data_IF_845859669661
#
_entry.id   IF_845859669661
#
_cell.length_a   1.000
_cell.length_b   1.000
_cell.length_c   1.000
_cell.angle_alpha   90.00
_cell.angle_beta   90.00
_cell.angle_gamma   90.00
#
_symmetry.space_group_name_H-M   'P 1'
#
loop_
_entity.id
_entity.type
_entity.pdbx_description
1 polymer ?
#
# COMPACT_ATOMS: atom_id res chain seq x y z
N UNK A 1 -9.98 -0.88 2.99
CA UNK A 1 -11.41 -1.50 3.20
C UNK A 1 -11.50 -1.71 4.83
N UNK A 2 -12.63 -1.28 5.36
CA UNK A 2 -13.21 -1.67 6.51
C UNK A 2 -14.63 -1.71 6.70
N UNK A 3 -15.45 -2.41 7.25
CA UNK A 3 -16.74 -2.30 8.08
C UNK A 3 -16.99 -1.24 8.54
N UNK A 4 -17.86 -0.51 7.89
CA UNK A 4 -17.54 1.12 7.97
C UNK A 4 -18.82 1.25 8.66
N UNK A 5 -20.50 1.06 8.14
CA UNK A 5 -21.69 1.18 8.79
C UNK A 5 -21.80 -0.71 9.48
N UNK A 6 -20.70 -1.27 9.98
CA UNK A 6 -21.10 -2.00 11.08
C UNK A 6 -22.01 -3.63 10.42
N UNK A 7 -22.30 -3.76 9.61
CA UNK A 7 -23.06 -4.27 9.22
C UNK A 7 -22.68 -5.80 8.72
N UNK A 8 -21.46 -6.31 9.20
CA UNK A 8 -20.14 -7.14 9.22
C UNK A 8 -19.89 -7.83 7.60
N UNK A 9 -20.29 -6.87 6.86
CA UNK A 9 -19.57 -6.52 5.68
C UNK A 9 -18.49 -5.93 5.32
N UNK A 10 -17.63 -5.54 4.60
CA UNK A 10 -16.13 -5.04 4.11
C UNK A 10 -17.43 -4.03 3.67
N UNK A 11 -16.70 -2.77 3.39
CA UNK A 11 -16.99 -1.41 2.52
C UNK A 11 -15.58 -1.12 1.89
N UNK A 12 -15.89 -0.95 0.06
CA UNK A 12 -14.79 -0.39 -0.22
C UNK A 12 -14.61 1.08 -0.25
N UNK A 13 -13.40 1.96 -0.09
CA UNK A 13 -13.18 3.07 0.23
C UNK A 13 -12.59 3.66 -1.03
N UNK A 14 -12.26 4.06 -2.26
CA UNK A 14 -11.70 4.28 -3.25
C UNK A 14 -11.03 6.12 -3.14
N UNK A 15 -9.99 6.29 -2.99
CA UNK A 15 -9.20 8.04 -3.07
C UNK A 15 -9.32 8.15 -4.64
N UNK A 16 -9.78 9.22 -5.06
CA UNK A 16 -9.81 9.29 -6.06
C UNK A 16 -8.77 10.95 -6.47
N UNK A 17 -7.76 10.71 -7.43
CA UNK A 17 -6.88 11.90 -7.15
C UNK A 17 -7.12 12.98 -8.44
N UNK A 18 -7.91 12.87 -9.58
CA UNK A 18 -8.13 13.61 -10.73
C UNK A 18 -9.17 12.91 -11.59
N UNK A 19 -9.58 13.84 -12.35
CA UNK A 19 -10.48 13.68 -13.80
C UNK A 19 -9.82 14.48 -14.48
N UNK A 20 -9.94 13.95 -16.38
CA UNK A 20 -8.88 14.61 -17.27
C UNK A 20 -9.21 16.26 -16.57
N UNK A 21 -10.32 16.98 -16.28
CA UNK A 21 -10.49 18.53 -15.79
C UNK A 21 -9.59 18.84 -15.04
N UNK A 22 -9.96 18.24 -13.29
CA UNK A 22 -9.55 19.12 -12.10
C UNK A 22 -9.34 17.57 -11.18
N UNK A 23 -8.65 18.23 -10.28
CA UNK A 23 -8.27 17.23 -8.93
C UNK A 23 -9.52 17.49 -7.69
N UNK A 24 -10.06 18.62 -7.97
CA UNK A 24 -11.42 18.52 -7.44
C UNK A 24 -12.72 17.44 -7.28
N UNK A 25 -11.71 16.16 -7.61
CA UNK A 25 -13.00 14.73 -7.56
C UNK A 25 -13.05 14.12 -6.24
N UNK A 26 -14.14 13.89 -5.66
CA UNK A 26 -14.81 13.03 -4.72
C UNK A 26 -13.89 11.76 -5.11
N UNK A 27 -13.70 11.08 -3.42
CA UNK A 27 -13.83 9.70 -3.24
C UNK A 27 -14.88 9.39 -2.89
N UNK A 28 -14.77 7.97 -2.92
CA UNK A 28 -15.88 7.34 -3.07
C UNK A 28 -16.00 6.13 -2.05
N UNK A 29 -17.37 5.67 -1.10
CA UNK A 29 -17.64 4.75 -0.32
C UNK A 29 -18.55 3.79 -1.21
N UNK A 30 -18.25 2.71 -1.71
CA UNK A 30 -18.91 1.46 -2.29
C UNK A 30 -19.36 0.87 -0.87
N UNK A 31 -20.52 0.44 -0.70
CA UNK A 31 -21.37 0.06 0.89
C UNK A 31 -21.39 -1.53 0.22
N UNK A 32 -21.30 -2.42 1.29
CA UNK A 32 -21.06 -3.56 1.21
C UNK A 32 -22.71 -3.88 1.40
N UNK A 33 -23.26 -5.41 0.73
CA UNK A 33 -24.16 -5.90 0.50
C UNK A 33 -24.30 -7.41 0.40
N UNK A 34 -25.57 -7.65 0.66
CA UNK A 34 -25.71 -8.96 -0.04
C UNK A 34 -25.75 -9.76 -1.51
N UNK A 35 -26.30 -8.22 -1.96
CA UNK A 35 -25.73 -8.31 -3.61
C UNK A 35 -24.61 -7.77 -4.16
N UNK A 36 -23.58 -7.74 -3.12
CA UNK A 36 -22.69 -7.05 -3.55
C UNK A 36 -22.38 -5.46 -3.74
N UNK A 37 -21.43 -4.92 -4.62
CA UNK A 37 -21.38 -3.42 -4.67
C UNK A 37 -21.85 -2.91 -6.14
N UNK A 38 -22.44 -1.45 -5.95
CA UNK A 38 -22.45 -1.19 -7.12
C UNK A 38 -22.74 0.26 -6.90
N UNK A 39 -22.90 1.09 -7.99
CA UNK A 39 -22.95 2.71 -7.69
C UNK A 39 -24.63 3.26 -7.50
N UNK A 40 -25.21 2.61 -7.50
CA UNK A 40 -26.54 2.38 -6.31
C UNK A 40 -26.37 2.47 -4.93
N UNK A 41 -25.08 2.05 -4.06
CA UNK A 41 -24.78 2.25 -2.91
C UNK A 41 -23.65 2.53 -2.81
N UNK A 42 -22.96 3.77 -3.24
CA UNK A 42 -22.14 4.73 -3.09
C UNK A 42 -22.20 6.14 -2.79
N UNK A 43 -21.95 6.29 -1.50
CA UNK A 43 -21.67 7.16 -0.88
C UNK A 43 -20.40 8.09 -1.63
N UNK A 44 -20.36 9.46 -1.71
CA UNK A 44 -19.59 10.71 -2.46
C UNK A 44 -19.00 11.40 -1.34
N UNK A 45 -17.58 11.29 -0.67
CA UNK A 45 -16.78 12.46 0.11
C UNK A 45 -16.02 13.48 -0.68
N UNK A 46 -16.01 14.94 -0.72
CA UNK A 46 -15.32 15.61 -0.95
C UNK A 46 -14.13 15.64 -1.26
N UNK A 47 -13.47 15.64 -1.93
CA UNK A 47 -11.62 15.41 -1.88
C UNK A 47 -10.66 16.10 -2.57
N UNK A 48 -9.77 16.50 -2.69
CA UNK A 48 -9.04 17.12 -3.21
C UNK A 48 -7.56 16.54 -3.60
N UNK A 49 -7.69 15.98 -4.74
CA UNK A 49 -6.52 14.92 -5.66
C UNK A 49 -6.23 13.89 -4.42
N UNK A 50 -6.65 13.39 -3.41
CA UNK A 50 -6.70 11.99 -2.92
C UNK A 50 -6.02 11.09 -3.16
N UNK A 51 -4.65 10.87 -2.91
CA UNK A 51 -3.80 9.90 -3.13
C UNK A 51 -3.72 8.50 -2.29
N UNK A 52 -3.72 8.78 -0.55
CA UNK A 52 -4.40 7.48 -0.04
C UNK A 52 -5.74 7.88 1.04
N UNK A 53 -5.73 6.39 1.43
CA UNK A 53 -7.03 6.56 2.63
C UNK A 53 -6.55 5.33 3.64
N UNK A 54 -6.99 6.12 4.75
CA UNK A 54 -6.55 5.27 6.48
C UNK A 54 -7.93 5.19 6.40
N UNK A 55 -8.50 4.22 7.08
CA UNK A 55 -9.82 3.77 8.09
C UNK A 55 -9.26 3.17 9.66
N UNK A 56 -9.62 3.70 10.42
CA UNK A 56 -9.43 3.69 11.77
C UNK A 56 -10.66 4.15 12.98
N UNK A 57 -11.01 3.69 14.24
CA UNK A 57 -11.97 4.12 14.93
C UNK A 57 -10.65 5.06 15.52
N UNK A 58 -10.66 6.81 15.47
CA UNK A 58 -9.22 7.24 16.39
C UNK A 58 -9.76 8.40 17.35
N UNK A 59 -11.37 8.40 17.32
CA UNK A 59 -11.77 8.97 18.29
C UNK A 59 -12.88 8.16 19.30
N UNK A 60 -12.75 6.49 19.04
CA UNK A 60 -13.29 5.91 20.06
C UNK A 60 -14.55 5.72 20.32
N UNK A 61 -15.23 6.37 19.48
CA UNK A 61 -16.84 5.99 19.52
C UNK A 61 -17.46 4.71 18.84
N UNK A 62 -16.37 3.63 18.37
CA UNK A 62 -16.83 2.58 17.71
C UNK A 62 -17.27 2.64 16.50
N UNK A 63 -16.52 3.92 15.70
CA UNK A 63 -16.87 3.51 14.01
C UNK A 63 -15.69 4.10 13.51
N UNK A 64 -15.68 3.58 12.56
CA UNK A 64 -13.63 3.87 11.57
C UNK A 64 -14.23 5.14 11.55
N UNK A 65 -13.24 6.03 11.72
CA UNK A 65 -13.18 7.52 10.94
C UNK A 65 -12.44 7.23 9.25
N UNK A 66 -11.95 8.06 8.37
CA UNK A 66 -11.39 8.04 7.08
C UNK A 66 -10.64 9.43 7.01
N UNK A 67 -9.63 9.24 7.12
CA UNK A 67 -8.47 10.12 6.43
C UNK A 67 -7.94 10.11 5.15
N UNK A 68 -7.94 10.85 4.36
CA UNK A 68 -7.49 11.05 2.89
C UNK A 68 -6.43 12.04 3.18
N UNK A 69 -5.06 11.67 2.46
CA UNK A 69 -4.07 12.32 1.72
C UNK A 69 -4.03 12.88 0.68
N UNK A 70 -5.05 14.35 0.69
CA UNK A 70 -4.85 15.44 -0.20
C UNK A 70 -3.81 16.08 -0.77
N UNK A 71 -3.33 15.63 -1.99
CA UNK A 71 -2.83 16.44 -2.74
C UNK A 71 -2.74 17.75 -3.58
N UNK A 72 -3.92 17.60 -3.82
CA UNK A 72 -3.69 19.03 -5.13
C UNK A 72 -5.09 19.08 -5.07
N UNK A 73 -5.63 20.46 -5.40
CA UNK A 73 -7.12 21.07 -5.40
C UNK A 73 -6.87 21.95 -7.24
N UNK A 74 -7.87 21.92 -7.75
CA UNK A 74 -8.36 22.62 -9.04
C UNK A 74 -7.26 21.89 -10.33
N UNK A 75 -7.04 22.64 -10.60
CA UNK A 75 -5.85 22.74 -12.23
C UNK A 75 -4.88 23.90 -11.71
N UNK A 76 -3.53 22.65 -10.32
CA UNK A 76 -2.58 24.01 -9.80
C UNK A 76 -1.49 23.12 -10.80
N UNK A 77 -0.71 23.42 -12.20
CA UNK A 77 0.68 22.60 -12.38
C UNK A 77 1.66 24.02 -11.51
N UNK A 78 2.24 23.39 -11.10
CA UNK A 78 3.53 23.60 -10.24
C UNK A 78 3.75 23.22 -8.77
N UNK A 79 5.15 23.00 -8.20
CA UNK A 79 5.49 22.01 -6.91
C UNK A 79 4.90 22.87 -5.79
N UNK A 80 4.26 24.13 -5.39
CA UNK A 80 3.79 25.01 -4.77
C UNK A 80 2.59 24.07 -4.18
N UNK A 81 1.92 23.15 -4.26
CA UNK A 81 0.62 22.16 -3.80
C UNK A 81 0.44 22.77 -2.41
N UNK A 82 -0.06 22.82 -2.11
CA UNK A 82 -1.02 23.24 -0.63
C UNK A 82 -1.87 23.14 -0.56
N UNK A 83 -2.89 21.86 0.10
CA UNK A 83 -4.05 21.14 0.18
C UNK A 83 -4.26 20.56 1.53
N UNK A 84 -4.82 21.04 2.30
CA UNK A 84 -5.46 20.32 3.77
C UNK A 84 -5.87 18.89 3.26
N UNK A 85 -5.71 18.37 4.21
CA UNK A 85 -5.52 16.53 4.11
C UNK A 85 -7.36 16.95 5.15
N UNK A 86 -8.11 15.86 4.85
CA UNK A 86 -9.88 15.58 5.31
C UNK A 86 -9.96 14.60 6.41
N UNK A 87 -10.41 14.62 7.75
CA UNK A 87 -10.61 13.39 8.09
C UNK A 87 -12.31 13.06 7.97
N UNK A 88 -12.96 12.69 7.44
CA UNK A 88 -14.23 12.31 7.76
C UNK A 88 -14.58 11.67 8.89
N UNK A 89 -15.31 11.84 10.16
CA UNK A 89 -15.64 11.18 11.19
C UNK A 89 -16.82 10.25 10.77
N UNK A 90 -16.75 8.71 11.49
CA UNK A 90 -17.89 7.96 11.61
C UNK A 90 -18.81 8.28 12.31
N UNK A 91 -20.20 8.22 11.58
CA UNK A 91 -21.30 8.07 11.89
C UNK A 91 -22.26 7.54 11.76
N UNK A 92 -23.27 7.50 12.60
CA UNK A 92 -24.36 6.11 12.49
C UNK A 92 -25.28 6.33 10.89
N UNK A 93 -25.65 5.43 10.55
CA UNK A 93 -26.50 4.93 9.04
C UNK A 93 -25.82 5.74 8.41
N UNK A 94 -23.92 5.32 7.46
CA UNK A 94 -23.35 5.55 6.86
C UNK A 94 -22.94 7.04 6.48
N UNK A 95 -22.56 7.74 7.97
CA UNK A 95 -23.01 9.10 8.11
C UNK A 95 -21.73 9.79 7.88
N UNK A 96 -20.89 9.37 6.69
CA UNK A 96 -19.91 10.02 6.56
C UNK A 96 -20.56 11.67 5.36
N UNK A 97 -19.94 12.77 6.12
CA UNK A 97 -20.38 13.71 4.85
C UNK A 97 -19.90 14.94 5.75
N UNK A 98 -19.68 16.34 4.18
CA UNK A 98 -19.12 17.25 4.67
C UNK A 98 -19.54 18.04 5.90
N UNK A 99 -20.97 17.90 6.71
CA UNK A 99 -20.97 18.20 8.08
C UNK A 99 -20.28 18.00 8.66
N UNK A 100 -19.62 16.49 8.92
CA UNK A 100 -18.60 15.84 10.06
C UNK A 100 -17.42 15.81 9.37
N UNK A 101 -16.65 16.55 8.52
CA UNK A 101 -15.33 16.72 8.44
C UNK A 101 -14.73 17.84 9.37
N UNK A 102 -13.39 17.17 9.48
CA UNK A 102 -12.20 18.22 10.02
C UNK A 102 -10.79 17.86 8.79
N UNK A 103 -10.86 19.49 9.04
CA UNK A 103 -9.63 19.94 7.71
C UNK A 103 -8.52 19.54 9.02
N UNK A 104 -7.47 19.06 8.30
CA UNK A 104 -5.96 19.05 8.85
C UNK A 104 -5.02 20.02 7.93
N UNK A 105 -4.23 20.59 8.21
CA UNK A 105 -3.40 21.32 7.65
C UNK A 105 -2.04 20.17 6.94
N UNK A 106 -2.03 20.12 5.60
CA UNK A 106 -1.42 19.48 4.54
C UNK A 106 -0.39 20.09 3.42
N UNK A 107 1.00 19.65 3.64
CA UNK A 107 1.28 20.11 2.18
C UNK A 107 1.63 19.42 1.41
N UNK A 108 0.45 19.26 0.37
CA UNK A 108 0.42 18.00 -0.76
C UNK A 108 0.79 16.66 -0.15
N UNK A 109 -0.05 16.27 0.83
CA UNK A 109 0.52 14.91 1.71
C UNK A 109 0.01 13.42 0.31
N UNK A 110 0.67 12.88 0.52
CA UNK A 110 1.20 11.75 -0.26
C UNK A 110 0.59 10.22 0.67
N UNK A 111 0.86 10.19 1.86
CA UNK A 111 0.18 9.40 2.61
C UNK A 111 -0.26 9.39 4.21
N UNK A 112 -0.83 8.72 4.68
CA UNK A 112 -1.86 8.73 5.71
C UNK A 112 -1.44 7.27 6.91
N UNK A 113 -1.53 7.36 8.01
CA UNK A 113 -1.41 6.44 8.67
C UNK A 113 -2.19 6.86 10.39
N UNK A 114 -3.41 6.12 10.77
CA UNK A 114 -3.95 6.70 11.81
C UNK A 114 -3.15 5.13 12.53
N UNK A 115 -2.79 5.47 14.17
CA UNK A 115 -2.07 4.91 14.91
C UNK A 115 -2.24 5.45 16.60
N UNK A 116 -2.03 4.20 17.26
CA UNK A 116 -1.90 4.95 19.06
C UNK A 116 -0.36 4.62 18.74
N UNK A 117 0.82 5.87 18.11
CA UNK A 117 2.44 5.20 18.62
C UNK A 117 2.58 5.45 19.99
N UNK A 118 2.47 6.16 20.84
CA UNK A 118 2.65 6.26 22.21
C UNK A 118 1.72 5.36 22.92
N UNK A 119 1.17 4.72 22.77
CA UNK A 119 -0.11 3.54 23.91
C UNK A 119 -0.74 4.49 25.27
N UNK A 120 -1.12 5.30 24.81
CA UNK A 120 -1.99 6.38 25.47
C UNK A 120 -3.48 6.07 25.49
N UNK A 121 -4.15 5.32 24.53
CA UNK A 121 -5.02 4.90 23.99
C UNK A 121 -5.90 6.47 23.35
N UNK A 122 -5.15 7.06 22.13
CA UNK A 122 -5.37 8.25 21.89
C UNK A 122 -4.55 7.83 20.40
N UNK A 123 -5.58 8.00 19.16
CA UNK A 123 -4.56 7.37 17.96
C UNK A 123 -4.19 8.18 17.49
N UNK A 124 -3.15 8.69 16.81
CA UNK A 124 -2.27 9.55 16.20
C UNK A 124 -2.62 9.61 14.85
N UNK A 125 -2.79 10.96 14.19
CA UNK A 125 -2.85 10.37 12.73
C UNK A 125 -1.41 11.47 11.98
N UNK A 126 -0.91 10.74 11.23
CA UNK A 126 0.01 11.10 10.52
C UNK A 126 -0.02 11.04 8.91
N UNK A 127 0.45 12.34 8.47
CA UNK A 127 1.18 12.45 6.86
C UNK A 127 2.20 12.92 6.57
N UNK A 128 2.38 11.78 5.69
CA UNK A 128 3.96 11.93 4.64
C UNK A 128 3.61 13.14 3.57
N UNK A 129 4.10 14.25 3.91
CA UNK A 129 4.03 15.52 2.76
C UNK A 129 4.46 15.15 2.21
N UNK A 130 4.31 15.91 0.18
CA UNK A 130 5.20 15.98 -1.08
C UNK A 130 5.92 17.18 -0.51
N UNK A 131 5.58 18.56 -0.11
CA UNK A 131 5.90 19.35 -0.34
C UNK A 131 6.66 20.03 1.02
N UNK A 132 7.00 19.00 2.46
CA UNK A 132 7.35 20.07 2.95
C UNK A 132 7.44 18.68 3.98
N UNK A 133 7.96 18.57 5.50
CA UNK A 133 8.11 18.15 6.37
C UNK A 133 6.88 16.65 6.17
N UNK A 134 7.31 15.99 7.13
CA UNK A 134 5.83 14.99 7.50
C UNK A 134 5.22 15.78 9.09
N UNK A 135 3.93 15.18 8.80
CA UNK A 135 3.31 15.79 9.64
C UNK A 135 2.57 15.41 10.57
N UNK A 136 2.65 15.52 12.48
CA UNK A 136 2.23 14.02 13.06
C UNK A 136 0.86 15.00 13.90
N UNK A 137 -0.07 14.89 13.41
CA UNK A 137 -1.02 15.32 14.94
C UNK A 137 -1.60 14.36 15.78
N UNK A 138 -1.38 14.89 16.95
CA UNK A 138 -1.45 14.04 18.50
C UNK A 138 -3.08 13.79 18.89
N UNK A 139 -2.86 12.51 19.35
CA UNK A 139 -4.07 11.74 19.42
C UNK A 139 -4.80 12.76 20.88
N UNK A 140 -6.33 12.66 20.76
CA UNK A 140 -7.24 12.77 22.07
C UNK A 140 -7.90 11.96 22.18
N UNK A 141 -8.86 12.03 23.68
CA UNK A 141 -9.97 11.58 23.40
C UNK A 141 -11.44 11.76 22.92
N UNK A 142 -11.62 12.83 21.84
CA UNK A 142 -11.99 13.37 21.10
C UNK A 142 -11.31 13.03 19.37
N UNK A 143 -10.41 12.26 19.11
CA UNK A 143 -9.37 11.97 17.91
C UNK A 143 -8.63 12.83 17.53
N UNK A 144 -7.57 12.85 16.79
CA UNK A 144 -6.63 13.37 16.85
C UNK A 144 -7.06 15.21 16.80
N UNK A 145 -5.91 16.00 16.77
CA UNK A 145 -6.26 17.72 17.30
C UNK A 145 -5.63 18.23 15.96
N UNK A 146 -6.48 18.97 14.87
CA UNK A 146 -5.43 19.61 14.10
C UNK A 146 -4.77 20.82 14.86
N UNK A 147 -4.90 20.97 15.92
CA UNK A 147 -4.68 22.21 16.78
C UNK A 147 -2.88 21.72 17.22
N UNK A 148 -3.00 20.54 17.36
CA UNK A 148 -1.63 19.90 17.88
C UNK A 148 -0.78 19.33 17.04
N UNK A 149 -0.16 20.17 16.21
CA UNK A 149 0.69 19.38 14.77
C UNK A 149 2.08 19.55 15.56
N UNK A 150 2.54 18.71 15.43
CA UNK A 150 4.15 18.42 15.85
C UNK A 150 4.46 18.06 14.23
N UNK A 151 6.12 18.72 13.57
CA UNK A 151 6.52 18.75 12.28
C UNK A 151 7.37 17.49 12.84
N UNK A 152 7.41 16.46 11.66
CA UNK A 152 8.51 15.89 11.91
C UNK A 152 9.92 16.26 11.20
N UNK A 153 10.76 16.74 11.52
CA UNK A 153 11.70 17.80 10.37
C UNK A 153 12.87 16.61 9.81
N UNK A 154 12.85 16.98 8.59
CA UNK A 154 13.95 16.26 7.95
C UNK A 154 14.86 17.46 7.06
N UNK A 155 16.23 17.37 7.33
CA UNK A 155 16.97 18.54 6.69
C UNK A 155 17.07 17.56 5.47
N UNK A 156 16.64 18.50 4.05
CA UNK A 156 16.76 18.14 2.99
C UNK A 156 15.93 17.74 1.97
N UNK A 157 14.94 17.49 2.47
CA UNK A 157 13.23 16.51 2.15
C UNK A 157 12.81 16.84 1.16
N UNK A 158 13.51 16.01 -0.15
CA UNK A 158 12.46 16.12 -1.70
C UNK A 158 10.87 15.08 -1.37
N UNK A 159 10.25 15.02 -1.72
CA UNK A 159 8.70 14.32 -1.11
C UNK A 159 9.22 12.36 -0.57
N UNK A 160 8.06 12.60 0.09
CA UNK A 160 7.79 11.37 0.96
C UNK A 160 6.74 10.01 -0.29
N UNK A 161 7.55 9.16 -1.44
CA UNK A 161 6.97 8.05 -1.57
C UNK A 161 6.27 7.26 -1.11
N UNK A 162 6.96 6.41 -0.12
CA UNK A 162 6.68 5.41 1.02
C UNK A 162 6.79 5.75 2.54
N UNK A 163 6.04 5.20 3.33
CA UNK A 163 6.40 4.94 4.53
C UNK A 163 6.15 3.81 5.27
N UNK A 164 6.64 3.17 6.43
CA UNK A 164 5.74 1.85 6.74
C UNK A 164 6.08 2.46 8.63
N UNK A 165 4.78 1.83 9.30
CA UNK A 165 4.85 1.56 10.72
C UNK A 165 5.17 0.34 11.18
N UNK A 166 5.59 0.37 12.38
CA UNK A 166 5.96 -1.35 12.85
C UNK A 166 6.55 -1.23 14.01
N UNK A 167 6.37 -1.93 15.30
CA UNK A 167 8.08 -1.84 16.02
C UNK A 167 8.93 -2.78 15.68
N UNK A 168 10.12 -2.19 15.22
CA UNK A 168 10.73 -2.54 14.73
C UNK A 168 12.17 -3.12 15.29
N UNK A 169 12.10 -2.00 16.21
CA UNK A 169 13.05 -2.48 17.87
C UNK A 169 12.41 -3.18 18.76
N UNK A 170 11.41 -3.81 18.66
CA UNK A 170 10.44 -4.96 19.97
C UNK A 170 10.50 -4.34 20.89
N UNK A 171 10.13 -3.09 21.16
CA UNK A 171 10.50 -1.95 22.22
C UNK A 171 9.22 -1.86 23.00
N UNK A 172 7.97 -2.16 22.17
CA UNK A 172 6.36 -2.54 22.31
C UNK A 172 5.60 -0.76 21.61
N UNK A 173 6.51 -0.32 21.33
CA UNK A 173 6.09 1.24 20.76
C UNK A 173 6.15 1.00 19.43
N UNK A 174 5.29 1.67 18.78
CA UNK A 174 5.12 1.78 17.23
C UNK A 174 6.19 2.33 16.51
N UNK A 175 7.46 2.34 15.50
CA UNK A 175 8.10 2.82 15.31
C UNK A 175 7.59 3.71 13.81
N UNK A 176 8.09 4.37 13.15
CA UNK A 176 7.44 4.99 12.15
C UNK A 176 8.99 5.25 10.97
N UNK A 177 9.41 4.36 9.66
CA UNK A 177 9.97 4.57 9.13
C UNK A 177 9.34 5.56 7.50
N UNK A 178 10.47 6.27 7.14
CA UNK A 178 10.17 7.82 6.05
C UNK A 178 11.66 7.04 4.99
N UNK A 179 11.24 7.13 4.06
CA UNK A 179 12.02 7.00 3.33
C UNK A 179 12.15 8.48 1.69
N UNK A 180 13.16 9.42 1.72
CA UNK A 180 12.78 10.52 1.12
C UNK A 180 12.89 9.70 -0.14
N UNK A 181 12.09 10.73 -0.60
CA UNK A 181 12.36 10.25 -2.42
C UNK A 181 13.55 11.00 -3.09
N UNK A 182 13.89 10.08 -3.83
CA UNK A 182 15.63 10.90 -4.56
C UNK A 182 15.14 11.09 -6.02
N UNK A 183 15.88 12.36 -6.61
CA UNK A 183 15.58 12.21 -7.93
C UNK A 183 16.39 10.75 -8.55
N UNK A 184 15.46 10.68 -9.79
CA UNK A 184 16.24 9.30 -10.47
C UNK A 184 17.53 8.94 -10.71
N UNK A 185 18.31 10.40 -10.58
CA UNK A 185 20.06 10.34 -10.40
C UNK A 185 21.14 10.70 -9.21
N UNK A 186 20.04 9.92 -8.04
CA UNK A 186 20.70 10.50 -6.83
C UNK A 186 20.40 9.42 -6.00
N UNK A 187 21.17 9.16 -4.59
CA UNK A 187 21.43 8.23 -3.44
C UNK A 187 20.38 9.18 -2.86
N UNK A 188 19.56 8.25 -1.67
CA UNK A 188 18.96 8.70 -0.62
C UNK A 188 19.34 8.33 1.19
N UNK A 189 18.35 8.95 1.57
CA UNK A 189 18.24 8.37 3.29
C UNK A 189 16.79 7.79 3.56
N UNK A 190 16.74 6.66 4.45
CA UNK A 190 15.91 6.32 5.36
C UNK A 190 16.13 6.96 6.42
N UNK A 191 15.24 7.42 7.33
CA UNK A 191 14.95 7.41 8.82
C UNK A 191 14.03 7.02 9.09
N UNK A 192 14.57 6.68 10.54
CA UNK A 192 13.66 5.87 11.66
C UNK A 192 13.28 6.44 13.06
N UNK A 193 11.98 6.41 13.07
CA UNK A 193 11.75 7.14 14.38
C UNK A 193 10.91 6.13 15.15
N UNK A 194 12.06 6.71 16.64
CA UNK A 194 11.95 5.39 17.48
C UNK A 194 10.73 5.88 18.25
N UNK A 195 9.86 5.63 18.27
CA UNK A 195 8.35 5.02 19.60
C UNK A 195 9.31 4.81 20.56
N UNK A 196 7.97 5.80 21.31
CA UNK A 196 7.94 5.26 22.91
C UNK A 196 6.69 5.91 23.71
N UNK A 197 6.71 5.65 25.05
CA UNK A 197 5.93 6.32 25.64
C UNK A 197 5.54 7.47 25.78
N UNK A 198 6.63 8.63 24.58
CA UNK A 198 5.92 10.36 24.71
C UNK A 198 6.05 10.94 23.59
N UNK A 199 5.82 8.94 22.67
CA UNK A 199 5.36 9.31 21.16
C UNK A 199 7.19 9.64 20.37
N UNK A 200 6.59 10.05 19.19
CA UNK A 200 7.76 10.27 18.11
C UNK A 200 8.61 11.51 18.45
N UNK A 201 9.61 11.08 18.04
CA UNK A 201 10.97 12.26 18.67
C UNK A 201 12.52 12.58 17.68
N UNK A 202 12.16 13.65 16.50
CA UNK A 202 13.16 13.54 16.01
C UNK A 202 14.88 13.08 16.83
N UNK A 203 15.01 13.56 18.21
CA UNK A 203 16.46 13.21 18.86
C UNK A 203 16.38 11.37 19.15
N UNK A 204 14.98 10.73 18.42
CA UNK A 204 15.22 9.01 19.28
C UNK A 204 14.88 8.95 17.51
N UNK A 205 16.04 9.40 16.95
CA UNK A 205 15.80 8.63 15.16
C UNK A 205 17.25 8.22 15.02
N UNK A 206 17.45 7.30 13.65
CA UNK A 206 18.39 6.96 13.11
C UNK A 206 17.77 7.31 11.43
N UNK A 207 19.40 7.80 10.98
CA UNK A 207 19.11 8.17 9.33
C UNK A 207 20.32 7.30 8.95
N UNK A 208 19.73 6.88 7.84
CA UNK A 208 20.50 5.61 6.62
C UNK A 208 20.74 6.50 5.38
N UNK A 209 22.02 6.85 4.87
CA UNK A 209 22.29 7.21 3.94
C UNK A 209 22.27 6.24 2.97
N UNK A 210 22.21 6.12 1.80
CA UNK A 210 21.84 5.24 0.68
C UNK A 210 22.46 5.74 -0.86
N UNK A 211 23.13 4.77 -1.45
CA UNK A 211 23.58 5.45 -2.85
C UNK A 211 22.65 5.05 -4.01
N UNK A 212 21.62 4.49 -3.89
CA UNK A 212 20.49 3.60 -4.52
C UNK A 212 19.82 4.76 -5.31
N UNK A 213 19.46 4.87 -6.33
CA UNK A 213 19.15 5.48 -7.42
C UNK A 213 17.21 5.52 -7.38
N UNK A 214 16.58 6.50 -6.98
CA UNK A 214 15.12 6.26 -7.35
C UNK A 214 14.47 5.13 -6.67
N UNK A 215 14.64 5.21 -5.03
CA UNK A 215 14.36 3.92 -4.53
C UNK A 215 12.70 4.87 -3.98
N UNK A 216 11.72 3.71 -4.86
CA UNK A 216 10.35 4.28 -4.81
C UNK A 216 9.70 3.82 -3.74
N UNK A 217 10.15 2.48 -3.57
CA UNK A 217 9.00 1.90 -2.79
C UNK A 217 9.84 1.15 -1.43
N UNK A 218 9.42 0.73 -0.07
CA UNK A 218 10.10 -0.15 0.78
C UNK A 218 8.87 -0.56 1.46
N UNK A 219 9.38 -1.59 1.79
CA UNK A 219 8.71 -3.21 2.47
C UNK A 219 9.37 -3.57 3.84
N UNK A 220 8.64 -3.52 4.87
CA UNK A 220 9.24 -4.11 6.29
C UNK A 220 8.22 -5.89 6.05
N UNK A 221 9.94 -6.76 6.26
CA UNK A 221 8.80 -8.37 7.02
C UNK A 221 10.27 -8.96 6.97
N UNK A 222 10.07 -9.86 7.77
CA UNK A 222 10.89 -10.95 8.39
C UNK A 222 11.88 -11.66 7.25
N UNK A 223 13.08 -11.59 6.68
CA UNK A 223 12.99 -12.14 4.98
C UNK A 223 14.21 -13.36 5.39
N UNK A 224 14.53 -13.25 6.86
CA UNK A 224 15.72 -14.08 6.82
C UNK A 224 15.03 -14.99 8.02
N UNK A 225 13.98 -14.85 8.37
CA UNK A 225 12.86 -15.80 9.56
C UNK A 225 14.36 -15.88 11.33
N UNK A 226 14.57 -14.65 11.10
CA UNK A 226 15.43 -14.34 12.80
C UNK A 226 14.64 -13.84 14.29
N UNK A 227 13.12 -13.68 13.24
CA UNK A 227 12.23 -12.70 13.97
C UNK A 227 12.15 -11.11 13.80
N UNK A 228 13.11 -10.72 13.29
CA UNK A 228 13.38 -8.68 13.16
C UNK A 228 12.46 -8.59 11.89
N UNK A 229 11.96 -7.74 11.97
CA UNK A 229 11.75 -6.62 10.46
C UNK A 229 12.75 -6.18 9.32
N UNK A 230 13.06 -7.14 8.51
CA UNK A 230 13.84 -6.54 7.71
C UNK A 230 13.26 -5.54 6.56
N UNK A 231 14.07 -4.41 6.30
CA UNK A 231 14.01 -3.67 5.10
C UNK A 231 14.21 -3.68 3.80
N UNK A 232 13.63 -4.19 2.76
CA UNK A 232 13.80 -4.04 1.21
C UNK A 232 13.89 -2.49 0.85
N UNK A 233 14.68 -2.04 0.05
CA UNK A 233 14.79 -0.76 -0.65
C UNK A 233 14.36 -1.38 -2.38
N UNK A 234 13.16 -0.50 -2.62
CA UNK A 234 13.25 -1.18 -3.99
C UNK A 234 13.53 0.09 -5.09
N UNK A 235 14.43 0.03 -5.50
CA UNK A 235 14.86 0.55 -6.61
C UNK A 235 14.94 1.06 -8.22
N UNK A 236 13.46 1.62 -8.46
CA UNK A 236 13.30 1.85 -9.66
C UNK A 236 13.88 2.50 -10.73
N UNK A 237 15.50 3.26 -10.28
CA UNK A 237 16.85 3.94 -11.45
C UNK A 237 17.70 3.31 -11.45
N UNK A 238 17.34 2.26 -10.44
CA UNK A 238 19.28 1.34 -10.32
C UNK A 238 19.21 0.42 -10.98
N UNK A 239 19.99 -0.40 -11.25
CA UNK A 239 20.47 -1.78 -11.54
C UNK A 239 20.32 -2.57 -10.57
N UNK A 240 20.05 -2.21 -9.24
CA UNK A 240 20.13 -3.14 -8.10
C UNK A 240 19.79 -2.26 -7.05
N UNK A 241 19.14 -3.21 -5.98
CA UNK A 241 18.13 -3.45 -5.24
C UNK A 241 18.83 -3.26 -3.66
N UNK A 242 18.43 -2.79 -2.16
CA UNK A 242 18.88 -3.39 -1.29
C UNK A 242 17.89 -3.81 0.25
N UNK A 243 18.23 -5.19 0.96
CA UNK A 243 17.89 -5.57 1.97
C UNK A 243 18.79 -4.88 3.05
N UNK A 244 18.20 -4.19 3.85
CA UNK A 244 19.02 -4.11 5.33
C UNK A 244 18.26 -5.15 6.51
N UNK A 245 19.32 -5.39 7.26
CA UNK A 245 19.02 -7.15 7.70
C UNK A 245 18.83 -5.90 9.05
N UNK A 246 17.50 -5.79 9.92
CA UNK A 246 17.12 -5.35 10.95
C UNK A 246 17.25 -6.73 12.24
N UNK A 247 17.59 -5.64 13.41
CA UNK A 247 18.01 -6.43 14.13
C UNK A 247 17.86 -6.33 15.81
N UNK A 248 18.58 -6.38 16.87
CA UNK A 248 18.65 -5.37 18.26
C UNK A 248 19.37 -4.42 18.32
N UNK A 249 20.84 -4.28 17.28
CA UNK A 249 21.35 -3.16 16.53
C UNK A 249 20.51 -2.11 15.86
N UNK A 250 19.64 -2.52 15.05
CA UNK A 250 19.02 -1.77 14.15
C UNK A 250 19.36 -1.91 13.14
N UNK A 251 18.96 -0.75 11.99
CA UNK A 251 19.52 -1.19 10.76
C UNK A 251 20.79 -0.56 10.13
N UNK A 252 21.44 -1.04 9.48
CA UNK A 252 22.85 -0.30 8.91
C UNK A 252 23.28 -1.14 7.53
N UNK A 253 23.56 -0.13 6.47
CA UNK A 253 24.52 -0.77 5.26
C UNK A 253 25.52 -1.56 5.46
N UNK A 254 25.56 -1.57 6.59
CA UNK A 254 26.88 -2.89 7.32
C UNK A 254 26.17 -3.93 7.02
N UNK A 255 25.14 -4.27 7.45
CA UNK A 255 24.49 -5.42 7.59
C UNK A 255 22.90 -5.70 6.63
N UNK A 256 23.40 -5.17 5.27
CA UNK A 256 22.32 -5.39 4.53
C UNK A 256 23.21 -6.09 3.33
N UNK A 257 22.30 -6.89 2.24
CA UNK A 257 22.39 -7.55 1.04
C UNK A 257 21.80 -6.81 -0.49
N UNK A 258 22.90 -6.73 -1.60
CA UNK A 258 22.35 -6.01 -2.61
C UNK A 258 21.60 -7.21 -3.45
N UNK A 259 20.38 -7.02 -4.14
CA UNK A 259 19.22 -7.13 -4.73
C UNK A 259 20.09 -6.96 -6.09
N UNK A 260 20.77 -7.81 -6.78
CA UNK A 260 21.11 -7.35 -8.39
C UNK A 260 20.49 -7.38 -9.27
N UNK A 261 19.43 -6.96 -8.87
CA UNK A 261 18.20 -6.76 -10.29
C UNK A 261 17.66 -5.42 -10.44
N UNK A 262 17.98 -4.44 -11.71
CA UNK A 262 17.72 -3.97 -11.99
C UNK A 262 16.40 -3.10 -12.33
N UNK A 263 16.02 -2.07 -11.91
CA UNK A 263 14.84 -1.43 -12.06
C UNK A 263 13.52 -1.60 -11.25
N UNK A 264 13.73 -2.05 -10.03
CA UNK A 264 12.78 -3.20 -8.94
C UNK A 264 11.92 -2.00 -8.99
N UNK A 265 10.51 -1.60 -9.60
CA UNK A 265 9.82 -0.52 -8.79
C UNK A 265 8.66 -0.96 -7.73
N UNK A 266 8.23 -2.29 -7.74
CA UNK A 266 7.76 -2.41 -6.12
C UNK A 266 8.27 -4.19 -5.93
N UNK A 267 7.58 -4.96 -4.76
CA UNK A 267 8.04 -5.65 -4.39
C UNK A 267 7.13 -6.17 -3.15
N UNK A 268 6.78 -7.81 -3.66
CA UNK A 268 5.80 -8.38 -2.54
C UNK A 268 6.38 -9.63 -2.13
N UNK A 269 6.34 -10.16 -0.58
CA UNK A 269 6.41 -11.36 -0.22
C UNK A 269 5.39 -12.42 0.28
N UNK A 270 5.81 -13.65 -0.35
CA UNK A 270 4.96 -14.63 0.19
C UNK A 270 5.63 -15.89 0.28
N UNK A 271 5.28 -17.12 1.48
CA UNK A 271 5.90 -17.78 1.43
C UNK A 271 4.91 -18.93 0.24
N UNK A 272 5.31 -18.92 -1.19
CA UNK A 272 4.32 -19.35 -2.07
C UNK A 272 4.88 -21.13 -2.28
N UNK A 273 5.31 -21.22 -1.46
CA UNK A 273 6.19 -22.89 -1.51
C UNK A 273 5.74 -23.54 -0.68
N UNK A 274 5.40 -23.31 0.86
CA UNK A 274 4.98 -23.60 2.01
C UNK A 274 6.14 -24.33 2.36
N UNK A 275 6.94 -23.65 2.66
CA UNK A 275 8.38 -24.25 3.76
C UNK A 275 8.83 -23.23 4.84
N UNK A 276 7.95 -22.27 4.82
CA UNK A 276 8.18 -21.86 6.24
C UNK A 276 9.05 -20.25 6.05
N UNK A 277 9.71 -19.98 4.76
CA UNK A 277 9.93 -18.80 4.42
C UNK A 277 9.71 -17.92 3.61
N UNK A 278 9.85 -16.94 3.58
CA UNK A 278 9.33 -15.62 2.83
C UNK A 278 10.08 -15.59 1.18
N UNK A 279 9.31 -15.85 0.58
CA UNK A 279 9.92 -15.65 -1.49
C UNK A 279 9.87 -13.91 -1.84
N UNK A 280 10.69 -13.92 -2.14
CA UNK A 280 10.72 -12.40 -3.15
C UNK A 280 10.10 -11.90 -4.14
N UNK A 281 9.15 -11.43 -4.62
CA UNK A 281 8.59 -11.00 -5.75
C UNK A 281 8.49 -9.43 -5.95
N UNK A 282 9.89 -9.52 -7.07
CA UNK A 282 9.68 -8.41 -7.99
C UNK A 282 9.19 -7.95 -8.93
N UNK A 283 8.60 -7.23 -8.96
CA UNK A 283 7.78 -5.90 -9.94
C UNK A 283 8.88 -5.05 -10.50
N UNK A 284 8.86 -5.21 -11.90
CA UNK A 284 9.83 -4.37 -12.63
C UNK A 284 9.65 -3.53 -13.76
N UNK A 285 9.01 -2.38 -13.35
CA UNK A 285 8.33 -1.54 -14.01
C UNK A 285 7.92 -1.00 -15.60
N UNK A 286 9.76 -0.94 -15.69
CA UNK A 286 10.38 -0.17 -16.81
C UNK A 286 11.71 0.13 -16.77
N UNK A 287 12.38 -0.24 -17.74
CA UNK A 287 13.64 0.15 -18.06
C UNK A 287 14.01 1.35 -18.92
N UNK A 288 14.41 2.69 -18.30
CA UNK A 288 14.80 3.70 -18.22
C UNK A 288 15.85 3.93 -19.69
N UNK A 289 16.38 2.65 -19.59
CA UNK A 289 17.47 3.38 -21.44
C UNK A 289 17.06 2.85 -22.27
N UNK A 290 15.24 2.32 -21.92
CA UNK A 290 14.55 1.78 -23.74
C UNK A 290 13.48 3.08 -23.77
N UNK A 291 13.68 3.71 -25.03
CA UNK A 291 13.05 4.89 -25.31
C UNK A 291 11.64 4.31 -25.95
N UNK A 292 11.23 3.48 -25.50
CA UNK A 292 9.86 2.64 -25.30
C UNK A 292 9.74 1.67 -24.07
N UNK A 293 10.20 1.51 -22.70
CA UNK A 293 9.72 1.35 -21.73
C UNK A 293 9.30 -0.03 -21.77
N UNK A 294 9.44 -1.16 -22.27
CA UNK A 294 8.90 -1.93 -22.78
C UNK A 294 9.47 -4.04 -22.72
N UNK A 295 10.92 -3.77 -23.17
CA UNK A 295 10.83 -5.32 -23.31
C UNK A 295 11.79 -5.57 -22.05
N UNK A 296 11.57 -5.09 -21.28
CA UNK A 296 12.41 -5.08 -19.61
C UNK A 296 11.79 -5.60 -18.45
N UNK A 297 9.96 -5.35 -18.91
CA UNK A 297 9.42 -5.44 -17.90
C UNK A 297 9.10 -7.07 -17.17
N UNK A 298 9.08 -7.40 -15.99
CA UNK A 298 8.99 -8.88 -15.79
C UNK A 298 9.03 -9.04 -14.35
N UNK A 299 7.94 -10.28 -14.37
CA UNK A 299 8.36 -10.64 -12.40
C UNK A 299 9.58 -11.76 -12.16
N UNK A 300 9.74 -11.65 -11.16
CA UNK A 300 11.09 -12.19 -10.97
C UNK A 300 10.96 -12.73 -9.37
N UNK A 301 10.91 -14.12 -9.20
CA UNK A 301 10.55 -14.79 -7.89
C UNK A 301 11.97 -15.14 -7.16
N UNK A 302 12.34 -14.83 -6.42
CA UNK A 302 13.17 -15.52 -5.48
C UNK A 302 12.85 -16.60 -4.33
N UNK A 303 12.59 -17.69 -4.41
CA UNK A 303 12.68 -18.50 -3.14
C UNK A 303 13.33 -18.55 -2.06
N UNK A 304 12.89 -18.38 -0.95
CA UNK A 304 13.08 -18.42 0.16
C UNK A 304 13.97 -19.44 0.55
N UNK A 305 14.54 -19.80 2.32
CA UNK A 305 14.76 -20.75 2.54
C UNK A 305 15.76 -21.12 3.51
N UNK A 306 16.70 -21.83 4.16
CA UNK A 306 17.98 -21.53 5.48
C UNK A 306 19.03 -20.47 4.66
N UNK A 307 19.04 -20.79 3.62
CA UNK A 307 20.30 -19.81 2.88
C UNK A 307 20.15 -18.31 2.96
N UNK A 308 18.55 -18.61 3.04
CA UNK A 308 18.00 -17.05 2.37
C UNK A 308 17.88 -17.08 0.46
N UNK A 309 17.40 -16.09 0.35
CA UNK A 309 16.50 -15.90 -1.16
C UNK A 309 17.36 -15.64 -2.16
N UNK A 310 19.04 -14.93 -1.86
CA UNK A 310 19.83 -14.36 -2.40
C UNK A 310 20.83 -15.22 -3.44
N UNK A 311 20.45 -16.92 -2.93
CA UNK A 311 21.10 -17.65 -3.39
C UNK A 311 20.95 -18.80 -4.81
N UNK A 312 19.49 -18.51 -4.65
CA UNK A 312 18.63 -19.39 -5.72
C UNK A 312 18.84 -18.21 -7.31
N UNK A 313 17.96 -18.90 -8.72
CA UNK A 313 18.32 -18.45 -9.99
C UNK A 313 17.01 -18.25 -9.68
N UNK A 314 16.33 -16.95 -9.82
CA UNK A 314 14.79 -17.15 -9.89
C UNK A 314 13.98 -16.94 -10.78
N UNK A 315 12.71 -17.67 -11.10
CA UNK A 315 11.72 -17.50 -11.35
C UNK A 315 11.47 -16.24 -12.79
N UNK A 316 11.43 -16.39 -13.66
CA UNK A 316 11.47 -15.27 -14.47
C UNK A 316 9.51 -15.32 -15.07
N UNK A 317 8.54 -14.49 -15.02
CA UNK A 317 7.56 -14.18 -15.65
C UNK A 317 7.35 -13.44 -16.30
N UNK A 318 7.09 -13.15 -17.45
CA UNK A 318 6.30 -12.41 -18.74
C UNK A 318 5.56 -11.48 -17.55
N UNK A 319 5.73 -9.55 -18.02
CA UNK A 319 4.86 -8.85 -17.88
C UNK A 319 5.05 -7.70 -18.58
N UNK A 320 4.27 -6.33 -18.55
CA UNK A 320 4.14 -5.05 -19.55
C UNK A 320 4.11 -4.59 -18.31
N UNK A 321 4.88 -3.45 -18.27
CA UNK A 321 4.76 -2.23 -17.43
C UNK A 321 4.24 -2.52 -16.08
N UNK A 322 4.53 -3.77 -15.30
CA UNK A 322 4.11 -4.29 -13.63
C UNK A 322 4.27 -3.52 -12.58
N UNK A 323 3.10 -3.03 -12.11
CA UNK A 323 3.16 -2.12 -11.13
C UNK A 323 2.89 -2.52 -9.67
N UNK A 324 1.89 -3.28 -10.02
CA UNK A 324 1.51 -4.24 -8.67
C UNK A 324 1.72 -5.65 -8.40
N UNK A 325 1.56 -6.55 -7.55
CA UNK A 325 1.66 -7.68 -7.54
C UNK A 325 0.28 -8.00 -6.46
N UNK A 326 -0.41 -9.03 -6.97
CA UNK A 326 -1.16 -9.61 -5.80
C UNK A 326 -1.33 -11.34 -5.32
N UNK A 327 -0.91 -11.14 -4.27
CA UNK A 327 -0.77 -12.75 -3.87
C UNK A 327 -1.91 -13.32 -3.04
N UNK A 328 -2.08 -14.59 -3.49
CA UNK A 328 -3.52 -15.43 -3.01
C UNK A 328 -3.74 -16.35 -3.16
N UNK A 329 -4.14 -17.23 -2.59
CA UNK A 329 -4.93 -18.10 -3.34
C UNK A 329 -6.30 -17.74 -3.92
N UNK A 330 -5.98 -18.20 -5.12
CA UNK A 330 -7.02 -17.26 -6.55
C UNK A 330 -8.06 -18.38 -6.62
N UNK A 331 -7.59 -19.73 -6.96
CA UNK A 331 -8.51 -20.65 -7.47
C UNK A 331 -8.62 -21.66 -6.39
N UNK A 332 -8.68 -21.53 -4.95
CA UNK A 332 -9.22 -22.17 -3.62
C UNK A 332 -8.64 -23.73 -3.64
N UNK A 333 -6.91 -23.62 -4.51
CA UNK A 333 -6.67 -25.15 -4.24
C UNK A 333 -5.48 -25.18 -3.03
N UNK A 334 -5.08 -23.82 -2.39
CA UNK A 334 -4.20 -23.93 -1.31
C UNK A 334 -2.91 -23.42 -1.59
N UNK A 335 -2.60 -23.20 -2.76
CA UNK A 335 -1.66 -22.73 -3.16
C UNK A 335 -1.72 -21.36 -3.19
N UNK A 336 -0.89 -20.37 -3.01
CA UNK A 336 -0.91 -19.09 -3.31
C UNK A 336 -0.69 -18.75 -4.77
N UNK A 337 -1.12 -18.29 -5.58
CA UNK A 337 -1.21 -17.25 -7.11
C UNK A 337 -0.69 -16.14 -7.07
N UNK A 338 -0.18 -15.90 -8.19
CA UNK A 338 -0.33 -14.74 -8.40
C UNK A 338 -0.68 -13.61 -9.53
N UNK A 339 -1.27 -12.49 -8.86
CA UNK A 339 -2.27 -11.79 -10.06
C UNK A 339 -1.36 -10.29 -10.34
N UNK A 340 -1.53 -9.62 -11.26
CA UNK A 340 -0.31 -8.64 -11.96
C UNK A 340 -1.13 -7.76 -12.85
N UNK A 341 -0.97 -6.56 -11.81
CA UNK A 341 -1.51 -5.31 -12.63
C UNK A 341 -0.19 -4.71 -13.55
N UNK A 342 -0.47 -4.24 -14.53
CA UNK A 342 0.37 -3.75 -15.90
C UNK A 342 -0.13 -2.87 -16.07
N UNK A 343 0.38 -2.01 -15.92
CA UNK A 343 0.35 -0.12 -15.86
C UNK A 343 0.17 0.21 -17.13
N UNK A 344 1.51 0.31 -17.98
CA UNK A 344 1.45 0.70 -19.75
C UNK A 344 2.81 -0.35 -20.31
N UNK A 345 1.86 -0.14 -21.32
CA UNK A 345 3.13 -0.66 -22.35
C UNK A 345 3.91 0.69 -22.30
N UNK A 346 3.03 2.18 -22.90
CA UNK A 346 3.97 2.93 -23.70
C UNK A 346 2.64 3.43 -25.09
N UNK A 347 2.47 3.34 -26.17
CA UNK A 347 1.02 3.72 -26.85
C UNK A 347 -0.20 2.93 -26.63
N UNK A 348 -0.36 1.79 -25.61
CA UNK A 348 -0.97 0.74 -25.36
C UNK A 348 -0.80 0.70 -24.00
N UNK A 349 -2.26 1.23 -23.55
CA UNK A 349 -2.55 1.55 -22.24
C UNK A 349 -4.05 0.36 -21.65
N UNK A 350 -4.10 -0.40 -22.99
CA UNK A 350 -5.06 -1.65 -22.95
C UNK A 350 -4.44 -2.49 -22.79
N UNK A 351 -4.00 -2.86 -21.40
CA UNK A 351 -3.33 -4.06 -20.62
C UNK A 351 -3.58 -4.75 -20.18
N UNK A 352 -3.87 -6.10 -20.22
CA UNK A 352 -4.59 -7.50 -19.07
C UNK A 352 -3.87 -6.94 -17.83
N UNK A 353 -4.90 -7.64 -17.12
CA UNK A 353 -4.96 -8.21 -15.74
C UNK A 353 -4.18 -9.23 -15.93
N UNK A 354 -3.21 -10.36 -15.48
CA UNK A 354 -2.62 -11.50 -15.68
C UNK A 354 -2.65 -11.90 -14.45
N UNK A 355 -3.31 -13.53 -14.52
CA UNK A 355 -2.74 -14.35 -13.42
C UNK A 355 -1.82 -15.30 -14.00
N UNK A 356 -0.69 -15.51 -12.97
CA UNK A 356 -0.10 -16.90 -12.87
C UNK A 356 -0.55 -17.55 -11.70
N UNK A 357 -0.42 -18.84 -12.13
CA UNK A 357 -1.18 -20.27 -11.49
C UNK A 357 -0.06 -20.93 -10.51
N UNK A 358 -0.11 -21.14 -9.62
CA UNK A 358 0.91 -21.96 -8.59
C UNK A 358 0.12 -23.38 -9.41
N UNK A 359 1.54 -24.19 -9.38
CA UNK A 359 1.29 -25.51 -9.87
C UNK A 359 0.99 -26.37 -8.73
N UNK A 360 1.10 -25.99 -7.68
CA UNK A 360 0.38 -26.77 -6.23
C UNK A 360 1.42 -27.03 -5.64
N UNK A 361 2.73 -26.74 -6.12
CA UNK A 361 3.76 -27.02 -5.25
C UNK A 361 4.89 -25.13 -4.88
N UNK A 362 4.21 -24.27 -5.21
CA UNK A 362 4.99 -23.58 -5.41
C UNK A 362 5.89 -22.84 -6.46
N UNK A 363 5.25 -24.11 -7.29
CA UNK A 363 6.20 -23.52 -8.79
C UNK A 363 5.14 -22.54 -9.74
N UNK A 364 5.68 -21.92 -10.31
CA UNK A 364 5.21 -20.73 -11.57
C UNK A 364 6.45 -20.93 -13.10
N UNK A 365 5.10 -21.44 -14.06
CA UNK A 365 5.78 -20.97 -15.24
C UNK A 365 5.24 -19.79 -16.15
N UNK A 366 5.73 -19.44 -17.08
CA UNK A 366 5.10 -18.20 -18.03
C UNK A 366 4.01 -19.25 -18.50
N UNK A 367 4.04 -20.23 -18.82
CA UNK A 367 3.14 -20.90 -19.71
C UNK A 367 1.39 -21.20 -19.12
N UNK A 368 1.59 -21.23 -17.45
CA UNK A 368 0.48 -21.24 -16.09
C UNK A 368 0.02 -20.42 -16.54
N UNK A 369 -0.78 -19.40 -17.26
CA UNK A 369 -1.83 -18.22 -17.06
C UNK A 369 -2.92 -18.33 -18.18
N UNK A 370 -3.95 -18.56 -17.66
CA UNK A 370 -5.19 -18.66 -18.38
C UNK A 370 -6.10 -17.58 -18.61
N UNK A 371 -5.76 -16.63 -17.53
CA UNK A 371 -6.84 -15.82 -17.21
C UNK A 371 -6.22 -14.31 -17.59
N UNK A 372 -6.51 -13.87 -18.59
CA UNK A 372 -6.38 -12.46 -19.16
C UNK A 372 -7.65 -11.84 -18.88
N UNK A 373 -7.81 -10.85 -17.75
CA UNK A 373 -8.86 -10.08 -17.33
C UNK A 373 -8.66 -8.85 -17.60
N UNK A 374 -9.87 -8.12 -18.40
CA UNK A 374 -9.80 -6.79 -18.51
C UNK A 374 -9.02 -6.09 -17.71
N UNK A 375 -7.83 -5.41 -17.76
CA UNK A 375 -6.77 -4.71 -17.15
C UNK A 375 -6.78 -3.22 -17.14
N UNK A 376 -7.01 -2.68 -18.21
CA UNK A 376 -6.86 -1.36 -18.95
C UNK A 376 -6.10 -0.21 -18.12
N UNK A 377 -4.74 -0.99 -18.24
CA UNK A 377 -3.25 -0.01 -17.65
C UNK A 377 -3.75 -0.36 -16.24
N UNK A 378 -4.07 -1.44 -15.37
CA UNK A 378 -4.45 -1.54 -13.94
C UNK A 378 -3.03 -0.95 -13.35
N UNK A 379 -3.23 -0.26 -12.11
CA UNK A 379 -2.45 0.41 -11.26
C UNK A 379 -2.19 -0.16 -10.14
N UNK A 380 -3.32 -1.49 -10.03
CA UNK A 380 -3.21 -2.40 -8.72
C UNK A 380 -3.88 -3.23 -8.68
N UNK A 381 -3.97 -4.17 -7.81
CA UNK A 381 -5.20 -5.43 -7.33
C UNK A 381 -5.44 -5.49 -6.37
N UNK A 382 -6.18 -5.93 -5.79
CA UNK A 382 -6.45 -6.21 -4.22
C UNK A 382 -7.63 -8.07 -3.83
N UNK A 383 -6.95 -8.55 -3.21
CA UNK A 383 -8.11 -9.92 -3.26
C UNK A 383 -8.61 -10.09 -1.93
N UNK A 384 -9.75 -10.09 -1.77
CA UNK A 384 -10.25 -10.73 -0.47
C UNK A 384 -11.83 -11.41 -0.68
N UNK A 385 -12.54 -12.18 0.00
CA UNK A 385 -13.58 -12.80 0.29
C UNK A 385 -15.10 -11.85 0.26
N UNK A 386 -15.37 -10.45 -0.57
CA UNK A 386 -16.24 -9.72 -1.00
C UNK A 386 -17.56 -9.57 -0.22
N UNK A 387 -17.84 -11.34 -1.26
CA UNK A 387 -19.41 -11.17 -0.50
C UNK A 387 -19.65 -12.42 0.26
N UNK A 388 -18.73 -12.97 1.17
CA UNK A 388 -18.46 -13.97 1.77
C UNK A 388 -19.09 -15.51 1.45
N UNK A 389 -18.73 -15.59 -0.09
CA UNK A 389 -19.36 -16.65 -0.19
C UNK A 389 -17.87 -18.35 -0.22
N UNK A 390 -16.57 -17.91 0.29
CA UNK A 390 -16.35 -18.33 0.51
C UNK A 390 -14.80 -18.40 -0.24
N UNK A 391 -14.97 -17.83 -1.98
CA UNK A 391 -14.09 -17.38 -2.74
C UNK A 391 -13.50 -16.25 -2.63
N UNK A 392 -12.43 -16.50 -2.94
CA UNK A 392 -11.38 -14.70 -2.94
C UNK A 392 -12.44 -14.12 -4.29
N UNK A 393 -12.27 -12.99 -4.21
CA UNK A 393 -12.75 -11.85 -5.01
C UNK A 393 -11.15 -11.13 -5.43
N UNK A 394 -11.61 -10.46 -6.87
CA UNK A 394 -10.38 -9.52 -7.16
C UNK A 394 -10.72 -8.42 -7.65
N UNK A 395 -10.62 -7.35 -6.73
CA UNK A 395 -10.62 -6.14 -7.27
C UNK A 395 -9.52 -5.44 -7.58
N UNK A 396 -9.70 -5.07 -9.73
CA UNK A 396 -8.79 -4.56 -10.22
C UNK A 396 -8.68 -3.46 -10.48
N UNK A 397 -7.47 -2.39 -10.06
CA UNK A 397 -7.94 -0.97 -9.98
C UNK A 397 -7.54 0.10 -12.01
N UNK A 398 -8.41 0.21 -12.13
CA UNK A 398 -7.66 0.88 -14.01
C UNK A 398 -7.86 1.96 -13.94
N UNK A 399 -6.47 2.30 -14.45
CA UNK A 399 -5.87 3.72 -14.71
C UNK A 399 -6.41 3.90 -16.50
N UNK A 400 -6.36 3.49 -16.85
CA UNK A 400 -6.22 4.29 -18.64
C UNK A 400 -6.71 3.07 -19.53
N UNK A 401 -7.74 3.54 -20.15
CA UNK A 401 -8.07 2.97 -21.75
C UNK A 401 -7.71 3.98 -23.06
N UNK A 402 -6.78 3.29 -23.51
CA UNK A 402 -6.36 4.43 -24.88
C UNK A 402 -6.74 6.56 -24.67
N UNK A 403 -6.14 7.06 -22.86
CA UNK A 403 -5.78 8.39 -22.93
C UNK A 403 -7.03 8.90 -21.99
N UNK A 404 -7.67 7.50 -21.81
CA UNK A 404 -9.42 8.08 -21.29
C UNK A 404 -9.12 7.84 -19.73
N UNK A 405 -9.11 8.45 -18.89
CA UNK A 405 -8.96 8.30 -17.25
C UNK A 405 -10.23 8.24 -16.77
N UNK A 406 -11.48 8.32 -17.33
CA UNK A 406 -12.68 8.06 -16.46
C UNK A 406 -12.97 6.68 -17.31
N UNK A 407 -12.83 5.62 -16.39
CA UNK A 407 -12.98 4.43 -16.77
C UNK A 407 -13.23 3.86 -15.34
N UNK A 408 -14.25 2.44 -15.42
CA UNK A 408 -14.37 1.51 -14.37
C UNK A 408 -12.97 0.72 -13.85
N UNK A 409 -12.80 0.79 -12.99
CA UNK A 409 -11.96 -0.40 -11.81
C UNK A 409 -13.23 -1.73 -11.99
N UNK A 410 -12.60 -2.44 -11.82
CA UNK A 410 -13.71 -4.10 -11.95
C UNK A 410 -13.58 -4.87 -10.33
N UNK A 411 -14.38 -5.26 -10.01
CA UNK A 411 -14.32 -6.47 -9.04
C UNK A 411 -14.82 -7.40 -9.64
N UNK A 412 -14.01 -8.51 -9.79
CA UNK A 412 -14.20 -9.69 -10.10
C UNK A 412 -14.36 -10.72 -9.04
N UNK A 413 -15.54 -11.64 -9.00
CA UNK A 413 -16.39 -12.29 -8.50
C UNK A 413 -15.71 -13.60 -8.83
N UNK A 414 -15.15 -14.43 -7.50
CA UNK A 414 -14.55 -15.82 -7.54
C UNK A 414 -15.34 -16.42 -7.58
N UNK A 415 -14.94 -17.75 -7.60
CA UNK A 415 -16.12 -19.36 -7.94
C UNK A 415 -15.44 -19.92 -8.12
N UNK A 416 -15.74 -21.02 -7.70
CA UNK A 416 -15.05 -22.49 -8.54
C UNK A 416 -15.06 -22.74 -9.71
N UNK A 417 -15.21 -21.74 -10.92
CA UNK A 417 -14.96 -22.00 -12.02
C UNK A 417 -14.36 -20.49 -12.22
N UNK A 418 -13.42 -20.32 -11.08
CA UNK A 418 -12.32 -18.96 -11.75
C UNK A 418 -13.03 -17.58 -11.96
N UNK A 419 -12.62 -16.55 -12.11
CA UNK A 419 -13.05 -15.46 -12.20
C UNK A 419 -13.52 -15.02 -13.92
N UNK A 420 -14.30 -14.33 -14.53
CA UNK A 420 -14.77 -13.92 -15.61
C UNK A 420 -15.43 -12.97 -15.60
N UNK A 421 -14.89 -12.15 -16.69
CA UNK A 421 -15.30 -10.33 -16.98
C UNK A 421 -17.23 -10.58 -17.08
N UNK A 422 -17.66 -11.99 -17.36
CA UNK A 422 -19.63 -11.77 -17.45
C UNK A 422 -20.25 -11.56 -15.82
N UNK A 423 -19.11 -11.58 -15.00
CA UNK A 423 -19.41 -11.81 -13.46
C UNK A 423 -18.75 -11.14 -12.89
N UNK A 424 -18.15 -9.94 -13.55
CA UNK A 424 -17.57 -8.28 -12.80
C UNK A 424 -18.40 -7.63 -12.14
N UNK A 425 -18.33 -6.91 -11.44
CA UNK A 425 -19.14 -5.81 -11.04
C UNK A 425 -18.43 -4.41 -11.68
N UNK A 426 -18.68 -3.60 -12.65
CA UNK A 426 -18.12 -2.24 -12.98
C UNK A 426 -18.44 -1.40 -11.59
N UNK A 427 -17.16 -0.76 -10.93
CA UNK A 427 -16.91 0.53 -10.28
C UNK A 427 -16.66 1.79 -10.65
N UNK A 428 -17.18 2.58 -11.17
CA UNK A 428 -17.12 3.66 -12.46
C UNK A 428 -16.29 4.42 -11.06
N UNK A 429 -15.32 5.02 -11.55
CA UNK A 429 -14.45 5.84 -11.40
C UNK A 429 -13.66 6.45 -12.22
N UNK A 430 -12.55 8.11 -11.87
CA UNK A 430 -11.70 8.74 -12.18
C UNK A 430 -10.10 7.47 -12.25
N UNK A 431 -9.72 7.07 -12.85
CA UNK A 431 -8.33 5.89 -12.97
C UNK A 431 -7.94 6.11 -12.18
N UNK A 432 -7.57 5.11 -10.74
CA UNK A 432 -6.78 5.48 -10.23
C UNK A 432 -5.10 5.35 -10.42
N UNK A 433 -4.30 6.30 -9.99
CA UNK A 433 -3.25 6.27 -10.22
C UNK A 433 -1.78 5.78 -9.63
N UNK A 434 -0.57 5.20 -10.24
CA UNK A 434 -0.03 4.24 -8.76
C UNK A 434 -0.26 3.70 -7.79
N UNK A 435 -1.84 3.25 -7.94
CA UNK A 435 -2.15 2.78 -6.24
C UNK A 435 -1.23 1.58 -6.21
N UNK A 436 -1.10 1.11 -4.47
CA UNK A 436 -0.04 0.37 -4.41
C UNK A 436 -1.31 -0.41 -3.02
N UNK A 437 -1.29 -1.69 -2.59
CA UNK A 437 -1.90 -2.68 -2.00
C UNK A 437 -1.14 -3.07 -0.96
N UNK A 438 -1.71 -3.12 0.15
CA UNK A 438 -0.54 -4.05 0.99
C UNK A 438 -1.70 -4.79 0.93
N UNK A 439 -1.14 -6.43 1.03
CA UNK A 439 -2.08 -7.77 0.97
C UNK A 439 -2.50 -7.92 2.60
N UNK A 440 -4.05 -8.43 2.75
CA UNK A 440 -4.59 -8.45 3.33
C UNK A 440 -4.23 -9.31 4.52
N UNK A 441 -3.52 -9.32 6.11
CA UNK A 441 -3.64 -10.36 6.96
C UNK A 441 -2.17 -10.48 7.09
N UNK A 442 -1.43 -11.56 7.58
CA UNK A 442 -0.36 -11.83 7.52
C UNK A 442 0.76 -12.41 6.67
N UNK A 443 2.01 -11.70 6.13
CA UNK A 443 2.33 -12.28 4.97
C UNK A 443 3.12 -13.75 5.15
N UNK A 444 3.16 -14.22 5.83
CA UNK A 444 3.36 -15.78 6.06
C UNK A 444 2.61 -16.81 6.01
N UNK A 445 1.11 -16.40 7.06
CA UNK A 445 0.09 -17.27 7.09
C UNK A 445 -0.51 -16.98 6.19
N UNK A 446 -0.81 -15.72 5.65
CA UNK A 446 -2.55 -15.54 5.09
C UNK A 446 -3.31 -15.35 6.20
N UNK A 447 -3.53 -15.44 7.47
CA UNK A 447 -4.47 -15.23 8.12
C UNK A 447 -4.92 -14.00 8.15
N UNK A 448 -6.29 -13.51 8.88
CA UNK A 448 -6.16 -11.82 9.14
C UNK A 448 -5.88 -11.66 10.25
N UNK A 449 -4.89 -11.61 10.88
CA UNK A 449 -4.18 -11.45 12.11
C UNK A 449 -2.91 -10.60 11.81
N UNK A 450 -2.69 -9.48 12.72
CA UNK A 450 -1.24 -8.73 12.99
C UNK A 450 -0.80 -9.63 13.47
N UNK A 451 0.74 -9.45 13.31
CA UNK A 451 1.48 -10.34 13.80
C UNK A 451 2.38 -9.41 15.19
N UNK A 452 1.65 -8.16 15.20
CA UNK A 452 1.85 -6.91 16.29
C UNK A 452 0.99 -6.93 17.51
N UNK A 453 1.80 -7.92 18.57
CA UNK A 453 0.93 -7.63 20.00
C UNK A 453 1.52 -6.64 20.51
N UNK A 454 0.96 -5.14 20.11
CA UNK A 454 1.26 -4.02 21.45
C UNK A 454 0.44 -5.08 22.85
N UNK A 455 1.85 -4.86 23.62
CA UNK A 455 1.49 -5.38 25.25
C UNK A 455 0.32 -4.46 25.39
N UNK A 456 -0.92 -5.62 25.78
CA UNK A 456 -1.74 -5.29 26.63
C UNK A 456 -1.87 -4.29 27.96
N UNK A 457 -1.93 -3.12 27.89
CA UNK A 457 -2.15 -2.48 29.68
C UNK A 457 -2.97 -3.06 30.68
N UNK A 458 -2.91 -3.79 31.28
CA UNK A 458 -3.54 -4.38 32.15
C UNK A 458 -4.62 -2.98 32.82
N UNK A 459 -5.60 -2.81 32.38
CA UNK A 459 -6.54 -2.10 32.93
C UNK A 459 -6.82 -2.15 34.46
N UNK A 460 -6.04 -1.09 35.36
CA UNK A 460 -6.29 -1.50 36.65
C UNK A 460 -7.88 -1.42 37.05
N UNK A 461 -8.40 -3.07 37.08
CA UNK A 461 -10.08 -2.96 38.00
C UNK A 461 -9.90 -1.17 38.74
N UNK A 462 -10.79 -0.52 38.98
CA UNK A 462 -11.02 0.12 39.60
C UNK A 462 -11.20 -0.04 41.33
N UNK A 463 -10.51 0.96 42.00
CA UNK A 463 -10.75 0.49 43.76
C UNK A 463 -12.37 -0.35 44.31
#
# INVERSE_FOLDING_TARGET
MADLDRDGRQDIVLANNHSARTYDVPSYIYWGNPRGYGPQRRSELQTFGAVAVAAADVNGDGKPDLAFANNTSGFVPGPDRREDSLVYWGGADRGYSTASVARYPTNAAMGSAMADLDDDGNPELLFANMADDSFLYRGTPSGPSPQKLQKLLFPGSEPHNSFEVADLNRDGYLDVLLCTRVHADSGGRVVILWGSRSGLSERRSTAIDYDLKGVANIRLADLNGDGWLDLFLAASYDTRSAVLWGGPEGFSLRRSAMVKEPYVGNVEFADLDGDGYLDVILCKVFDPRENNHRAGSRIRIYYGGPAGFLSGTPTELPATGALDIVVADLDHDGALDIGVAQYSGGPRSDLPFLIFWNDGRGRFSPENRNQALPGNGASGALAADFDYDGFLDLLVLNHNERGNHNLNSYLYWGSARGFSQREATALPGAGPHWAQNVDIGNLLTRRQEESYTSTPIPVRAGP
#
